data_IF_866024738025
#
_entry.id   IF_866024738025
#
_cell.length_a   1.000
_cell.length_b   1.000
_cell.length_c   1.000
_cell.angle_alpha   90.00
_cell.angle_beta   90.00
_cell.angle_gamma   90.00
#
_symmetry.space_group_name_H-M   'P 1'
#
loop_
_entity.id
_entity.type
_entity.pdbx_description
1 polymer ?
#
# COMPACT_ATOMS: atom_id res chain seq x y z
N UNK A 1 -10.46 -12.38 -1.00
CA UNK A 1 -9.42 -11.74 0.01
C UNK A 1 -8.80 -12.80 0.74
N UNK A 2 -7.56 -12.25 1.55
CA UNK A 2 -6.79 -13.12 2.12
C UNK A 2 -7.40 -13.22 3.63
N UNK A 3 -8.22 -11.81 4.58
CA UNK A 3 -8.79 -12.36 5.51
C UNK A 3 -10.37 -13.17 5.84
N UNK A 4 -10.91 -13.76 4.74
CA UNK A 4 -11.78 -14.58 4.57
C UNK A 4 -12.54 -15.32 5.43
N UNK A 5 -13.60 -15.55 6.06
CA UNK A 5 -13.84 -16.49 6.49
C UNK A 5 -14.23 -17.60 6.73
N UNK A 6 -14.76 -17.38 5.25
CA UNK A 6 -14.73 -18.87 3.95
C UNK A 6 -13.59 -19.48 3.55
N UNK A 7 -13.18 -20.58 4.24
CA UNK A 7 -12.37 -21.30 3.61
C UNK A 7 -11.91 -21.55 1.91
N UNK A 8 -13.22 -21.51 1.34
CA UNK A 8 -13.13 -21.66 -0.35
C UNK A 8 -12.66 -20.21 -0.72
N UNK A 9 -13.26 -19.21 -0.28
CA UNK A 9 -12.74 -17.72 -0.60
C UNK A 9 -11.24 -17.53 -0.23
N UNK A 10 -10.67 -17.66 0.42
CA UNK A 10 -9.26 -17.39 1.16
C UNK A 10 -8.40 -18.58 0.13
N UNK A 11 -8.82 -19.81 -0.28
CA UNK A 11 -8.00 -20.58 -1.02
C UNK A 11 -8.11 -20.13 -2.24
N UNK A 12 -9.06 -19.66 -2.72
CA UNK A 12 -9.15 -18.86 -4.15
C UNK A 12 -8.25 -18.15 -4.10
N UNK A 13 -8.10 -17.33 -3.27
CA UNK A 13 -7.47 -16.10 -3.10
C UNK A 13 -5.72 -16.16 -2.99
N UNK A 14 -5.53 -17.30 -2.26
CA UNK A 14 -4.53 -17.99 -1.58
C UNK A 14 -3.79 -18.33 -3.14
N UNK A 15 -4.57 -19.15 -4.27
CA UNK A 15 -4.18 -19.79 -5.47
C UNK A 15 -4.14 -18.58 -6.63
N UNK A 16 -4.66 -17.55 -6.60
CA UNK A 16 -4.64 -16.34 -7.24
C UNK A 16 -3.11 -15.39 -7.00
N UNK A 17 -2.91 -15.25 -5.70
CA UNK A 17 -1.87 -14.68 -5.55
C UNK A 17 -0.34 -15.50 -6.03
N UNK A 18 -0.60 -16.85 -6.04
CA UNK A 18 0.65 -17.79 -6.22
C UNK A 18 0.83 -17.81 -7.39
N UNK A 19 -0.11 -17.72 -8.65
CA UNK A 19 -0.50 -17.29 -10.11
C UNK A 19 0.63 -16.10 -10.15
N UNK A 20 0.32 -14.84 -9.68
CA UNK A 20 0.53 -13.54 -9.51
C UNK A 20 2.11 -13.86 -9.33
N UNK A 21 2.40 -14.41 -8.63
CA UNK A 21 3.99 -14.56 -8.01
C UNK A 21 4.86 -15.00 -9.10
N UNK A 22 4.57 -16.27 -9.43
CA UNK A 22 4.65 -16.94 -10.91
C UNK A 22 4.88 -16.11 -12.15
N UNK A 23 4.07 -15.50 -12.38
CA UNK A 23 3.74 -14.08 -13.62
C UNK A 23 5.36 -13.18 -13.19
N UNK A 24 5.01 -12.82 -12.44
CA UNK A 24 6.07 -11.61 -11.88
C UNK A 24 7.11 -11.99 -11.70
N UNK A 25 7.62 -13.44 -11.58
CA UNK A 25 8.82 -13.77 -11.59
C UNK A 25 8.63 -14.26 -13.26
N UNK A 26 8.39 -15.03 -13.97
CA UNK A 26 8.15 -14.94 -15.06
C UNK A 26 9.07 -13.86 -16.23
N UNK A 27 8.65 -12.71 -15.42
CA UNK A 27 8.42 -10.90 -16.30
C UNK A 27 9.86 -10.82 -15.82
N UNK A 28 10.81 -11.19 -14.24
CA UNK A 28 11.52 -10.09 -13.77
C UNK A 28 11.17 -9.08 -13.25
N UNK A 29 9.94 -9.09 -12.16
CA UNK A 29 9.30 -8.28 -11.47
C UNK A 29 9.70 -8.58 -10.48
N UNK A 30 10.27 -7.64 -9.26
CA UNK A 30 10.84 -7.85 -8.22
C UNK A 30 9.83 -7.13 -6.58
N UNK A 31 8.67 -6.53 -7.36
CA UNK A 31 8.09 -5.61 -6.51
C UNK A 31 6.56 -6.27 -6.79
N UNK A 32 5.64 -6.64 -6.06
CA UNK A 32 4.35 -6.69 -6.36
C UNK A 32 3.55 -5.58 -5.08
N UNK A 33 2.23 -4.74 -5.53
CA UNK A 33 1.48 -3.96 -5.25
C UNK A 33 0.18 -5.28 -4.31
N UNK A 34 -0.20 -5.36 -3.53
CA UNK A 34 -1.61 -6.22 -2.97
C UNK A 34 -2.57 -5.81 -2.18
N UNK A 35 -3.78 -5.79 -2.24
CA UNK A 35 -4.99 -5.32 -1.53
C UNK A 35 -4.99 -6.51 -0.34
N UNK A 36 -4.91 -5.90 0.99
CA UNK A 36 -4.97 -6.72 2.39
C UNK A 36 -6.21 -7.19 2.22
N UNK A 37 -7.39 -6.33 1.60
CA UNK A 37 -8.80 -7.07 1.60
C UNK A 37 -9.77 -6.61 2.77
N UNK A 38 -8.81 -5.42 3.55
CA UNK A 38 -9.85 -5.05 4.75
C UNK A 38 -11.36 -4.61 4.15
N UNK A 39 -12.49 -5.01 4.50
CA UNK A 39 -14.09 -4.17 4.59
C UNK A 39 -14.12 -3.95 5.87
N UNK A 40 -14.63 -2.40 5.73
CA UNK A 40 -14.97 -1.99 7.15
C UNK A 40 -16.51 -2.67 7.53
N UNK A 41 -16.82 -2.71 8.82
CA UNK A 41 -18.00 -3.92 9.08
C UNK A 41 -18.73 -5.40 8.56
N UNK A 42 -17.56 -5.24 8.00
CA UNK A 42 -17.74 -6.88 7.50
C UNK A 42 -16.43 -7.63 8.34
N UNK A 43 -15.11 -7.20 8.43
CA UNK A 43 -14.23 -7.69 9.31
C UNK A 43 -14.27 -7.25 10.80
N UNK A 44 -14.08 -7.81 11.79
CA UNK A 44 -13.40 -7.15 12.97
C UNK A 44 -11.78 -6.70 13.11
N UNK A 45 -11.32 -6.09 13.17
CA UNK A 45 -9.76 -5.34 13.00
C UNK A 45 -9.07 -6.26 13.61
N UNK A 46 -9.18 -7.41 14.69
CA UNK A 46 -8.28 -8.52 15.41
C UNK A 46 -8.49 -9.30 14.60
N UNK A 47 -9.80 -9.68 13.96
CA UNK A 47 -9.76 -11.16 13.04
C UNK A 47 -8.96 -10.47 11.81
N UNK A 48 -8.91 -8.99 11.19
CA UNK A 48 -8.18 -9.01 9.78
C UNK A 48 -6.88 -9.49 10.24
N UNK A 49 -6.44 -8.74 11.23
CA UNK A 49 -4.81 -8.92 11.45
C UNK A 49 -4.62 -9.81 11.79
N UNK A 50 -5.30 -10.93 12.13
CA UNK A 50 -4.86 -12.49 12.62
C UNK A 50 -5.23 -13.29 11.36
N UNK A 51 -6.25 -13.40 10.14
CA UNK A 51 -6.25 -13.91 9.55
C UNK A 51 -5.29 -13.56 8.11
N UNK A 52 -4.70 -12.29 8.22
CA UNK A 52 -3.63 -12.01 7.45
C UNK A 52 -2.44 -12.28 7.87
N UNK A 53 -1.81 -12.15 8.97
CA UNK A 53 -0.87 -12.93 9.63
C UNK A 53 -0.69 -14.47 8.85
N UNK A 54 -1.70 -14.87 9.14
CA UNK A 54 -1.73 -16.65 8.96
C UNK A 54 -1.44 -16.57 7.22
N UNK A 55 -2.30 -15.99 6.33
CA UNK A 55 -2.37 -15.81 4.64
C UNK A 55 -1.20 -15.49 4.54
N UNK A 56 -0.56 -14.57 4.98
CA UNK A 56 1.13 -13.93 4.46
C UNK A 56 1.91 -14.64 4.86
N UNK A 57 2.08 -15.65 5.84
CA UNK A 57 3.17 -16.54 6.24
C UNK A 57 2.86 -17.36 5.18
N UNK A 58 1.59 -18.29 4.96
CA UNK A 58 1.32 -19.31 4.46
C UNK A 58 1.90 -18.89 2.57
N UNK A 59 1.68 -17.78 2.43
CA UNK A 59 1.64 -17.54 0.78
C UNK A 59 3.54 -17.11 0.86
N UNK A 60 4.17 -16.19 1.56
CA UNK A 60 5.21 -16.12 1.77
C UNK A 60 6.98 -17.42 1.26
N UNK A 61 5.76 -18.71 1.66
CA UNK A 61 6.85 -19.95 1.22
C UNK A 61 6.66 -20.21 0.12
N UNK A 62 5.83 -19.54 -1.09
CA UNK A 62 6.20 -19.45 -2.48
C UNK A 62 6.38 -18.26 -3.17
N UNK A 63 6.93 -17.29 -2.29
CA UNK A 63 7.27 -16.09 -2.49
C UNK A 63 9.29 -15.97 -2.59
N UNK A 64 9.89 -15.88 -3.84
CA UNK A 64 11.09 -16.43 -3.77
C UNK A 64 11.72 -14.81 -3.26
N UNK A 65 13.40 -15.20 -3.02
CA UNK A 65 13.80 -14.27 -2.82
C UNK A 65 14.20 -13.19 -3.88
N UNK A 66 14.28 -11.59 -3.01
CA UNK A 66 14.50 -11.02 -4.32
C UNK A 66 13.55 -10.46 -4.03
N UNK A 67 11.75 -10.52 -4.12
CA UNK A 67 10.63 -10.13 -4.30
C UNK A 67 10.19 -9.85 -3.30
N UNK A 68 9.45 -8.94 -3.25
CA UNK A 68 8.36 -8.32 -2.21
C UNK A 68 7.17 -7.81 -2.72
N UNK A 69 6.52 -8.54 -1.75
CA UNK A 69 4.93 -7.99 -1.80
C UNK A 69 4.81 -6.91 -0.61
N UNK A 70 4.01 -5.75 -1.18
CA UNK A 70 3.94 -4.65 -0.71
C UNK A 70 2.25 -4.37 0.05
N UNK A 71 2.29 -4.53 0.75
CA UNK A 71 0.31 -4.18 1.17
C UNK A 71 -0.13 -2.97 1.36
N UNK A 72 -0.87 -2.80 0.91
CA UNK A 72 -1.49 -1.73 0.37
C UNK A 72 -2.53 -0.83 1.49
N UNK A 73 -2.82 0.10 2.01
CA UNK A 73 -4.11 0.20 2.23
C UNK A 73 -4.52 1.17 1.54
N UNK A 74 -6.66 0.48 2.12
CA UNK A 74 -7.10 0.61 0.96
C UNK A 74 -8.62 1.17 1.49
N UNK A 75 -9.04 0.74 2.54
CA UNK A 75 -10.07 0.64 3.55
C UNK A 75 -10.02 1.06 5.24
N UNK A 76 -8.91 0.64 5.75
CA UNK A 76 -8.36 0.64 6.73
C UNK A 76 -8.44 2.44 7.15
N UNK A 77 -8.76 2.51 8.65
CA UNK A 77 -9.25 3.84 8.65
C UNK A 77 -7.72 4.29 9.76
N UNK A 78 -6.71 3.52 9.59
CA UNK A 78 -5.61 4.21 9.89
C UNK A 78 -4.50 3.19 9.95
N UNK A 79 -2.96 3.04 9.96
CA UNK A 79 -2.12 2.31 9.49
C UNK A 79 -2.13 1.12 10.73
N UNK A 80 -2.41 1.20 11.69
CA UNK A 80 -2.40 0.43 13.23
C UNK A 80 -2.62 -1.15 12.52
N UNK A 81 -3.40 -1.65 12.08
CA UNK A 81 -3.91 -2.91 11.74
C UNK A 81 -2.84 -3.62 10.50
N UNK A 82 -2.02 -2.63 9.29
CA UNK A 82 -1.58 -2.84 8.38
C UNK A 82 -0.04 -3.21 9.20
N UNK A 83 0.49 -2.46 10.42
CA UNK A 83 2.21 -2.15 11.05
C UNK A 83 1.89 -3.17 12.05
N UNK A 84 0.85 -3.62 12.39
CA UNK A 84 0.27 -5.26 13.23
C UNK A 84 1.15 -6.42 12.59
N UNK A 85 0.20 -6.06 11.45
CA UNK A 85 0.37 -7.45 10.49
C UNK A 85 2.15 -7.74 9.56
N UNK A 86 2.41 -6.60 9.21
CA UNK A 86 3.73 -6.51 9.07
C UNK A 86 4.82 -6.72 10.31
N UNK A 87 4.39 -6.01 11.57
CA UNK A 87 5.48 -6.81 12.35
C UNK A 87 5.42 -8.39 13.12
N UNK A 88 4.28 -8.59 12.88
CA UNK A 88 3.69 -9.86 13.01
C UNK A 88 4.27 -10.94 12.44
N UNK A 89 4.20 -10.89 10.83
CA UNK A 89 4.99 -11.69 10.28
C UNK A 89 6.00 -11.76 10.27
N UNK A 90 6.48 -10.27 10.21
CA UNK A 90 8.25 -9.87 10.36
C UNK A 90 8.97 -10.85 9.43
N UNK A 91 8.94 -11.01 8.10
CA UNK A 91 9.52 -11.34 6.84
C UNK A 91 10.04 -10.13 6.26
N UNK A 92 10.95 -10.48 5.41
CA UNK A 92 11.56 -8.81 5.06
C UNK A 92 11.00 -8.93 3.27
N UNK A 93 10.43 -9.98 2.84
CA UNK A 93 9.58 -10.00 1.62
C UNK A 93 8.12 -9.64 1.85
N UNK A 94 7.61 -9.06 3.04
CA UNK A 94 6.61 -8.56 3.22
C UNK A 94 6.82 -7.18 3.63
N UNK A 95 6.40 -6.23 2.84
CA UNK A 95 6.69 -4.82 3.29
C UNK A 95 5.18 -4.12 3.14
N UNK A 96 4.84 -2.65 3.26
CA UNK A 96 3.83 -1.82 3.04
C UNK A 96 3.87 -0.87 1.81
N UNK A 97 2.64 -1.11 1.14
CA UNK A 97 2.74 0.18 0.36
C UNK A 97 1.97 1.30 0.84
N UNK A 98 2.69 2.25 1.05
CA UNK A 98 1.38 3.62 1.24
C UNK A 98 0.70 4.13 0.56
N UNK A 99 -0.72 4.15 0.21
CA UNK A 99 -1.66 5.05 -0.95
C UNK A 99 -2.19 5.92 -0.14
N UNK A 100 -1.81 7.49 -0.57
CA UNK A 100 -1.38 8.79 0.52
C UNK A 100 -3.25 9.00 -0.21
N UNK A 101 -3.58 9.09 -1.36
CA UNK A 101 -5.23 8.61 -1.56
C UNK A 101 -6.18 8.36 -0.79
N UNK A 102 -5.69 7.01 -0.66
CA UNK A 102 -6.60 6.64 -0.51
C UNK A 102 -6.51 6.29 1.73
N UNK A 103 -4.95 7.34 2.14
CA UNK A 103 -5.06 7.83 3.34
C UNK A 103 -5.76 9.03 3.47
N UNK A 104 -6.17 10.08 2.57
CA UNK A 104 -6.96 11.35 2.48
C UNK A 104 -8.76 10.65 2.41
N UNK A 105 -8.88 9.46 1.77
CA UNK A 105 -10.44 9.41 1.61
C UNK A 105 -11.06 8.95 2.59
N UNK A 106 -12.45 9.34 2.33
CA UNK A 106 -13.97 8.66 4.14
C UNK A 106 -13.20 7.84 4.94
N UNK A 107 -12.59 6.85 4.18
CA UNK A 107 -12.93 5.43 4.90
C UNK A 107 -11.84 5.94 6.11
N UNK A 108 -10.45 6.58 5.46
CA UNK A 108 -10.08 6.69 6.35
C UNK A 108 -10.27 7.60 7.44
N UNK A 109 -9.35 7.82 9.00
CA UNK A 109 -9.85 8.13 10.12
C UNK A 109 -8.59 9.17 10.82
N UNK A 110 -7.07 9.06 9.99
CA UNK A 110 -6.01 9.26 10.25
C UNK A 110 -5.47 10.04 8.87
N UNK A 111 -5.07 11.44 8.96
CA UNK A 111 -4.43 12.48 8.30
C UNK A 111 -3.30 11.67 7.38
N UNK A 112 -3.36 11.74 6.03
CA UNK A 112 -2.16 11.29 5.34
C UNK A 112 -0.99 11.27 6.38
N UNK A 113 -0.42 12.62 6.50
CA UNK A 113 0.91 12.79 6.91
C UNK A 113 0.95 11.61 8.41
N UNK A 114 0.39 11.27 9.01
CA UNK A 114 0.08 10.41 10.72
C UNK A 114 0.29 8.59 10.03
N UNK A 115 0.40 8.56 8.79
CA UNK A 115 0.27 7.02 8.35
C UNK A 115 1.76 6.84 8.12
N UNK A 116 2.72 8.09 8.11
CA UNK A 116 3.67 8.10 7.58
C UNK A 116 5.18 7.32 8.42
N UNK A 117 4.95 7.70 9.69
CA UNK A 117 5.72 7.49 10.82
C UNK A 117 5.57 5.95 10.88
N UNK A 118 4.68 5.58 11.21
CA UNK A 118 4.30 4.27 11.83
C UNK A 118 4.79 3.17 11.05
N UNK A 119 3.98 2.94 9.90
CA UNK A 119 4.43 2.16 8.66
C UNK A 119 6.10 2.60 8.09
N UNK A 120 6.73 3.41 8.69
CA UNK A 120 8.21 3.83 8.21
C UNK A 120 9.10 2.86 7.95
N UNK A 121 8.87 1.61 8.90
CA UNK A 121 10.21 0.58 8.71
C UNK A 121 9.61 -0.37 8.01
N UNK A 122 8.52 -0.75 7.33
CA UNK A 122 7.95 -1.65 6.47
C UNK A 122 7.41 -1.38 4.74
N UNK A 123 7.69 0.18 5.32
CA UNK A 123 7.40 0.65 3.67
C UNK A 123 8.42 0.00 2.56
N UNK A 124 7.80 0.17 1.61
CA UNK A 124 8.18 -0.54 0.28
C UNK A 124 8.48 0.33 -1.11
N UNK A 125 7.08 0.74 -0.89
CA UNK A 125 5.93 1.11 -2.38
C UNK A 125 5.36 2.28 -1.64
N UNK A 126 5.09 3.41 -2.60
CA UNK A 126 4.21 4.60 -2.45
C UNK A 126 3.24 4.97 -3.66
N UNK A 127 2.55 4.53 -3.58
CA UNK A 127 1.11 5.55 -4.70
C UNK A 127 0.80 7.13 -4.43
N UNK A 128 0.91 7.70 -5.46
CA UNK A 128 0.97 9.17 -5.48
C UNK A 128 -0.35 9.72 -6.17
N UNK A 129 -1.10 10.27 -5.67
CA UNK A 129 -2.60 10.49 -6.36
C UNK A 129 -2.89 11.51 -5.08
N UNK A 130 -4.06 12.83 -5.50
CA UNK A 130 -4.68 13.59 -5.04
C UNK A 130 -6.23 13.28 -4.90
N UNK A 131 -6.75 13.96 -3.86
CA UNK A 131 -8.16 13.89 -3.66
C UNK A 131 -8.66 15.16 -2.68
N UNK A 132 -10.65 15.27 -2.25
CA UNK A 132 -11.10 16.16 -2.17
C UNK A 132 -11.39 15.72 -0.60
N UNK A 133 -10.61 14.12 -0.29
CA UNK A 133 -11.05 13.91 1.15
C UNK A 133 -12.28 12.97 1.24
N UNK A 134 -13.18 12.70 -0.19
CA UNK A 134 -14.28 12.05 -0.14
C UNK A 134 -14.23 11.12 -0.80
N UNK A 135 -13.91 10.82 -1.82
CA UNK A 135 -13.89 9.54 -3.02
C UNK A 135 -12.54 9.40 -3.34
N UNK A 136 -11.91 8.45 -3.78
CA UNK A 136 -10.87 8.28 -4.67
C UNK A 136 -10.38 8.78 -5.58
N UNK A 137 -10.28 9.71 -5.74
CA UNK A 137 -10.17 10.51 -7.09
C UNK A 137 -9.15 10.54 -7.98
N UNK A 138 -8.10 10.22 -7.97
CA UNK A 138 -6.93 9.51 -8.17
C UNK A 138 -6.31 10.68 -9.36
N UNK A 139 -6.91 12.19 -8.56
CA UNK A 139 -6.61 13.30 -9.43
C UNK A 139 -4.81 13.95 -9.01
N UNK A 140 -4.67 14.85 -10.08
CA UNK A 140 -3.13 15.20 -10.28
C UNK A 140 -2.48 15.67 -8.56
N UNK A 141 -1.31 15.38 -8.54
CA UNK A 141 -0.59 15.68 -6.88
C UNK A 141 -1.06 17.24 -6.69
N UNK A 142 -0.98 17.99 -7.36
CA UNK A 142 -1.49 19.80 -7.31
C UNK A 142 -2.86 20.17 -7.04
N UNK A 143 -3.76 18.97 -7.40
CA UNK A 143 -5.24 19.30 -7.41
C UNK A 143 -5.68 18.31 -6.28
N UNK A 144 -5.99 18.92 -4.86
CA UNK A 144 -6.99 17.88 -3.93
C UNK A 144 -6.12 18.58 -2.48
N UNK A 145 -6.94 17.94 -1.34
CA UNK A 145 -6.54 18.44 0.21
C UNK A 145 -5.42 18.10 0.65
N UNK A 146 -4.62 17.31 0.17
CA UNK A 146 -3.97 16.37 0.73
C UNK A 146 -2.20 17.44 0.76
N UNK A 147 -1.67 18.01 1.64
CA UNK A 147 -0.14 18.81 1.79
C UNK A 147 0.36 17.63 1.28
N UNK A 148 0.48 17.35 -0.39
CA UNK A 148 1.69 16.94 -0.93
C UNK A 148 3.07 17.14 -1.08
N UNK A 149 3.37 18.55 -0.81
CA UNK A 149 4.60 18.70 -0.92
C UNK A 149 5.26 18.25 0.91
N UNK A 150 4.26 18.37 1.71
CA UNK A 150 5.06 17.75 3.12
C UNK A 150 4.77 16.35 3.24
N UNK A 151 3.76 15.65 2.78
CA UNK A 151 4.20 14.16 2.08
C UNK A 151 4.97 13.30 1.65
N UNK A 152 5.58 14.17 0.89
CA UNK A 152 6.64 14.18 -0.06
C UNK A 152 8.21 14.33 0.69
N UNK A 153 8.32 15.29 0.98
CA UNK A 153 9.47 15.29 2.30
C UNK A 153 9.37 14.89 3.16
N UNK A 154 8.24 14.05 3.91
CA UNK A 154 8.72 13.24 5.00
C UNK A 154 8.91 11.97 4.86
N UNK A 155 8.04 11.87 3.38
CA UNK A 155 8.38 9.99 3.21
C UNK A 155 10.01 9.96 2.32
N UNK A 156 10.34 11.09 1.81
CA UNK A 156 12.10 11.21 1.57
C UNK A 156 12.76 11.10 2.31
N UNK A 157 12.30 11.92 3.49
CA UNK A 157 13.46 11.93 4.78
C UNK A 157 13.52 10.64 5.52
N UNK A 158 12.43 10.03 5.72
CA UNK A 158 11.81 8.45 6.69
C UNK A 158 11.65 7.38 5.83
N UNK A 159 11.68 7.21 4.54
CA UNK A 159 11.39 6.06 3.77
C UNK A 159 12.65 6.44 2.33
N UNK A 160 13.62 6.58 2.41
CA UNK A 160 14.87 6.63 1.13
C UNK A 160 14.46 5.38 0.40
N UNK A 161 14.36 4.38 1.28
CA UNK A 161 14.93 3.04 -0.27
C UNK A 161 13.16 2.91 -0.56
N UNK A 162 12.26 2.99 -0.42
CA UNK A 162 10.93 3.27 -0.73
C UNK A 162 11.01 3.91 -2.71
N UNK A 163 9.80 2.81 -3.44
CA UNK A 163 10.14 3.60 -4.51
C UNK A 163 8.45 4.05 -4.62
N UNK A 164 8.23 5.08 -6.01
CA UNK A 164 7.39 5.35 -6.28
C UNK A 164 6.39 5.38 -7.02
N UNK A 165 5.14 5.40 -7.37
CA UNK A 165 4.00 5.07 -8.58
C UNK A 165 3.24 6.44 -8.99
N UNK A 166 3.25 7.18 -9.61
CA UNK A 166 2.21 8.31 -9.97
C UNK A 166 0.50 7.11 -10.57
N UNK A 167 0.01 7.42 -9.72
CA UNK A 167 -1.75 6.42 -10.20
C UNK A 167 -2.88 7.77 -10.16
N UNK A 168 -2.64 8.51 -11.46
CA UNK A 168 -3.49 9.09 -12.30
C UNK A 168 -3.58 8.96 -13.32
N UNK A 169 -4.78 8.68 -14.13
CA UNK A 169 -5.38 8.97 -15.65
C UNK A 169 -3.96 9.45 -16.79
N UNK A 170 -4.02 10.51 -16.45
CA UNK A 170 -2.86 11.38 -16.49
C UNK A 170 -2.07 11.65 -16.11
N UNK A 171 -0.84 11.11 -16.07
CA UNK A 171 0.50 11.73 -15.11
C UNK A 171 0.95 12.97 -15.31
N UNK A 172 0.89 13.74 -16.92
CA UNK A 172 1.72 14.52 -17.17
C UNK A 172 1.63 15.87 -16.36
N UNK A 173 0.16 16.07 -15.36
CA UNK A 173 0.25 17.27 -14.85
C UNK A 173 1.15 16.78 -13.51
N UNK A 174 0.65 15.93 -13.14
CA UNK A 174 1.85 15.31 -11.29
C UNK A 174 3.34 15.47 -12.35
N UNK A 175 3.87 15.19 -13.24
CA UNK A 175 4.75 14.93 -13.31
C UNK A 175 5.72 16.48 -13.20
N UNK A 176 4.72 17.28 -14.25
CA UNK A 176 5.42 18.77 -14.03
C UNK A 176 5.06 18.94 -12.97
N UNK A 177 4.10 19.35 -12.02
CA UNK A 177 4.16 19.67 -10.85
C UNK A 177 4.89 19.13 -10.06
N UNK A 178 6.00 18.18 -9.80
CA UNK A 178 7.43 17.38 -9.02
C UNK A 178 8.15 18.34 -10.11
N UNK A 179 8.39 18.43 -10.93
CA UNK A 179 9.44 19.17 -11.85
C UNK A 179 9.90 20.57 -11.58
N UNK A 180 8.67 21.01 -11.42
CA UNK A 180 8.61 22.69 -10.93
C UNK A 180 8.81 22.35 -9.51
N UNK A 181 9.02 21.92 -8.68
CA UNK A 181 9.42 21.61 -7.09
C UNK A 181 10.65 21.11 -6.92
N UNK A 182 11.34 20.90 -7.88
CA UNK A 182 12.62 20.35 -7.83
C UNK A 182 12.52 18.32 -7.18
N UNK A 183 11.46 17.67 -7.33
CA UNK A 183 11.26 16.17 -7.10
C UNK A 183 12.13 15.30 -8.02
N UNK A 184 11.87 16.02 -9.13
CA UNK A 184 13.00 15.47 -10.21
C UNK A 184 13.87 15.60 -10.84
N UNK A 185 14.93 15.10 -11.09
CA UNK A 185 16.19 15.66 -11.66
C UNK A 185 16.09 15.18 -12.91
N UNK A 186 16.79 16.76 -13.81
CA UNK A 186 16.48 16.87 -15.07
C UNK A 186 17.58 15.73 -16.09
#
# INVERSE_FOLDING_TARGET
SPCSIDPLVRAAALHRFRQTIETAQALGVTRLVVHGGFIPLVYFPEWFVEQSVLFWRELLADVPEGMVLAVENVMEPGPEMLVQIAGQVNDPRLGLCLDVGHANASTSKTPPLAWIAPMAPWLRHIHLHNNLGDWDLHDPLGQGTIPMEQVLDTLLAQCPAATFTIENQDCAPSLDWLAQRGYLEE
#
